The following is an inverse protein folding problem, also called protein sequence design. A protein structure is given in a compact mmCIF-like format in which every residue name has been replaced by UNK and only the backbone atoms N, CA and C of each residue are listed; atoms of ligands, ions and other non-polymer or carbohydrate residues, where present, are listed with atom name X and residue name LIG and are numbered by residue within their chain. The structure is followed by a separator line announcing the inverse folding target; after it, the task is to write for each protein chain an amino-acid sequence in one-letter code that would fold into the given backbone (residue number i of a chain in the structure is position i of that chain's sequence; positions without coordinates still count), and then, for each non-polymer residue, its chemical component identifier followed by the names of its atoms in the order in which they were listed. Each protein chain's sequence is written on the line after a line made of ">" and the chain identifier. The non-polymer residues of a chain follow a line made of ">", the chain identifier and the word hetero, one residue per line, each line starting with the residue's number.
data_IF_169672353932
#
_entry.id   IF_169672353932
#
_cell.length_a   1.000
_cell.length_b   1.000
_cell.length_c   1.000
_cell.angle_alpha   90.00
_cell.angle_beta   90.00
_cell.angle_gamma   90.00
#
_symmetry.space_group_name_H-M   'P 1'
#
loop_
_entity.id
_entity.type
_entity.pdbx_description
1 polymer ?
#
# COMPACT_ATOMS: atom_id res chain seq x y z
N UNK A 1 34.57 -51.87 -2.20
CA UNK A 1 35.59 -50.57 -2.48
C UNK A 1 33.98 -49.82 -3.18
N UNK A 2 33.84 -48.95 -2.13
CA UNK A 2 32.41 -48.12 -1.81
C UNK A 2 32.58 -46.93 -2.87
N UNK A 3 31.58 -46.22 -3.22
CA UNK A 3 30.99 -45.46 -3.28
C UNK A 3 29.72 -44.60 -3.62
N UNK A 4 28.79 -44.89 -2.74
CA UNK A 4 27.70 -44.19 -2.34
C UNK A 4 27.58 -42.86 -2.16
N UNK A 5 27.18 -41.94 -3.50
CA UNK A 5 27.24 -40.37 -3.49
C UNK A 5 26.42 -40.26 -3.06
N UNK A 6 26.18 -40.46 -0.93
CA UNK A 6 24.56 -39.15 -0.97
C UNK A 6 24.76 -37.92 -1.39
N UNK A 7 23.99 -37.62 -2.38
CA UNK A 7 23.91 -36.09 -2.28
C UNK A 7 22.71 -35.84 -1.17
N UNK A 8 23.58 -35.23 -0.35
CA UNK A 8 22.75 -34.09 1.08
C UNK A 8 22.64 -33.10 0.15
N UNK A 9 21.10 -32.78 -0.06
CA UNK A 9 20.31 -31.91 -0.22
C UNK A 9 20.78 -31.29 0.94
N UNK A 10 20.77 -29.91 1.09
CA UNK A 10 21.60 -28.56 1.61
C UNK A 10 20.43 -28.06 1.84
N UNK A 11 19.74 -28.49 2.88
CA UNK A 11 18.47 -27.32 3.20
C UNK A 11 19.01 -26.12 3.95
N UNK A 12 18.39 -25.33 3.08
CA UNK A 12 18.34 -24.08 3.29
C UNK A 12 17.60 -23.56 4.21
N UNK A 13 18.08 -23.27 5.93
CA UNK A 13 16.90 -23.19 6.86
C UNK A 13 16.61 -21.56 7.05
N UNK A 14 16.43 -21.12 5.75
CA UNK A 14 16.15 -19.57 5.36
C UNK A 14 16.15 -18.67 4.26
N UNK A 15 15.31 -19.87 3.86
CA UNK A 15 14.45 -19.70 2.22
C UNK A 15 13.35 -20.39 2.15
N UNK A 16 12.25 -19.22 1.64
CA UNK A 16 10.86 -19.62 1.05
C UNK A 16 10.85 -21.00 0.59
N UNK A 17 11.07 -22.49 1.39
CA UNK A 17 10.30 -23.16 1.05
C UNK A 17 8.82 -23.52 0.08
N UNK A 18 8.59 -23.46 -1.17
CA UNK A 18 7.36 -24.43 -1.77
C UNK A 18 6.87 -24.87 -0.88
N UNK A 19 7.32 -25.92 -0.61
CA UNK A 19 6.60 -27.07 0.63
C UNK A 19 6.18 -27.09 1.42
N UNK A 20 6.39 -25.51 2.52
CA UNK A 20 6.04 -25.39 3.76
C UNK A 20 4.52 -24.77 3.48
N UNK A 21 3.26 -25.33 4.27
CA UNK A 21 2.51 -25.10 4.34
C UNK A 21 1.89 -23.37 4.73
N UNK A 22 0.88 -23.48 3.63
CA UNK A 22 0.63 -21.40 3.82
C UNK A 22 0.12 -21.62 5.17
N UNK A 23 -1.03 -22.66 5.63
CA UNK A 23 -1.46 -22.55 6.74
C UNK A 23 -0.64 -23.94 7.38
N UNK A 24 -0.37 -23.66 8.89
CA UNK A 24 0.53 -24.13 9.70
C UNK A 24 -0.67 -25.73 10.05
N UNK A 25 -1.02 -26.55 10.17
CA UNK A 25 -1.33 -27.79 10.34
C UNK A 25 -0.71 -27.42 12.24
N UNK A 26 -1.23 -27.45 13.45
CA UNK A 26 -1.21 -28.12 14.61
C UNK A 26 -0.67 -28.31 14.90
N UNK A 27 0.69 -28.65 14.59
CA UNK A 27 1.92 -29.87 15.08
C UNK A 27 2.95 -29.38 15.40
N UNK A 28 3.08 -29.32 16.57
CA UNK A 28 4.09 -29.42 17.34
C UNK A 28 4.91 -28.44 17.22
N UNK A 29 5.16 -27.27 18.46
CA UNK A 29 5.21 -25.76 18.86
C UNK A 29 7.05 -26.97 19.14
N UNK A 30 8.19 -26.34 18.61
CA UNK A 30 9.88 -26.16 18.95
C UNK A 30 9.57 -24.95 19.53
N UNK A 31 10.27 -25.43 20.62
CA UNK A 31 10.85 -24.04 21.52
C UNK A 31 11.55 -22.80 20.69
N UNK A 32 10.89 -21.84 20.29
CA UNK A 32 11.48 -20.33 19.87
C UNK A 32 12.78 -20.31 20.09
N UNK A 33 14.11 -20.84 19.38
CA UNK A 33 15.32 -20.79 19.67
C UNK A 33 15.38 -19.07 19.45
N UNK A 34 16.62 -18.76 19.87
CA UNK A 34 16.65 -16.93 20.06
C UNK A 34 17.51 -17.19 18.54
N UNK A 35 16.44 -16.42 17.39
CA UNK A 35 16.98 -16.36 16.14
C UNK A 35 18.12 -15.37 16.03
N UNK A 36 19.21 -15.42 15.51
CA UNK A 36 20.04 -14.44 15.49
C UNK A 36 19.63 -13.59 14.18
N UNK A 37 18.67 -13.70 14.11
CA UNK A 37 17.79 -12.88 12.42
C UNK A 37 17.91 -11.77 12.76
N UNK A 38 18.49 -10.45 11.84
CA UNK A 38 18.47 -8.94 12.14
C UNK A 38 17.21 -8.62 11.08
N UNK A 39 16.00 -9.33 10.54
CA UNK A 39 14.99 -8.82 9.64
C UNK A 39 14.17 -7.64 10.16
N UNK A 40 13.91 -7.78 11.52
CA UNK A 40 13.09 -6.96 12.04
C UNK A 40 13.88 -5.92 12.62
N UNK A 41 14.94 -5.93 12.50
CA UNK A 41 16.12 -4.67 13.33
C UNK A 41 16.02 -3.50 11.46
N UNK A 42 16.39 -4.42 10.84
CA UNK A 42 16.73 -3.42 9.16
C UNK A 42 15.46 -3.24 8.68
N UNK A 43 13.96 -3.85 8.80
CA UNK A 43 12.60 -3.21 8.72
C UNK A 43 12.34 -1.95 9.75
N UNK A 44 12.54 -2.04 11.22
CA UNK A 44 12.44 -1.29 11.78
C UNK A 44 13.17 0.17 11.66
N UNK A 45 14.48 0.14 11.43
CA UNK A 45 15.52 1.09 10.96
C UNK A 45 14.67 1.51 9.80
N UNK A 46 14.48 1.12 8.58
CA UNK A 46 14.13 1.51 7.47
C UNK A 46 12.50 2.37 7.89
N UNK A 47 11.56 1.50 8.55
CA UNK A 47 10.54 1.98 9.00
C UNK A 47 10.65 3.45 9.51
N UNK A 48 11.43 3.92 10.59
CA UNK A 48 11.32 4.76 11.57
C UNK A 48 12.10 5.68 10.34
N UNK A 49 12.90 5.62 9.82
CA UNK A 49 13.70 6.94 9.06
C UNK A 49 12.88 7.18 7.60
N UNK A 50 11.91 6.48 7.00
CA UNK A 50 10.83 6.75 6.78
C UNK A 50 9.86 7.58 6.99
N UNK A 51 9.27 7.04 8.53
CA UNK A 51 8.53 7.77 9.54
C UNK A 51 9.04 9.18 9.79
N UNK A 52 10.37 9.98 9.96
CA UNK A 52 10.85 10.86 10.32
C UNK A 52 10.62 11.58 9.07
N UNK A 53 11.14 11.15 7.80
CA UNK A 53 11.34 11.65 6.92
C UNK A 53 9.29 12.54 6.27
N UNK A 54 8.59 11.60 6.80
CA UNK A 54 6.98 11.84 6.58
C UNK A 54 6.60 12.62 7.72
N UNK A 55 7.42 12.29 8.68
CA UNK A 55 6.66 13.55 9.93
C UNK A 55 7.15 15.12 9.61
N UNK A 56 8.89 15.21 9.03
CA UNK A 56 8.85 15.90 8.25
C UNK A 56 8.63 16.89 7.72
N UNK A 57 8.48 15.78 6.27
CA UNK A 57 7.36 16.80 5.05
C UNK A 57 6.20 17.70 5.82
N UNK A 58 5.63 16.95 6.55
CA UNK A 58 4.11 17.04 7.20
C UNK A 58 4.26 18.27 7.80
N UNK A 59 5.17 18.07 9.19
CA UNK A 59 5.42 19.67 9.64
C UNK A 59 5.52 20.69 8.54
N UNK A 60 6.83 20.64 7.93
CA UNK A 60 6.72 21.78 6.97
C UNK A 60 6.05 22.54 6.03
N UNK A 61 4.85 21.38 5.71
CA UNK A 61 3.48 21.46 4.81
C UNK A 61 2.91 22.47 5.44
N UNK A 62 2.21 21.75 6.86
CA UNK A 62 1.21 22.30 7.24
C UNK A 62 1.65 24.36 8.09
N UNK A 63 2.98 23.53 8.16
CA UNK A 63 3.78 25.33 8.22
C UNK A 63 3.52 26.06 7.11
N UNK A 64 3.29 26.01 6.17
CA UNK A 64 3.74 26.56 4.86
C UNK A 64 2.74 27.62 4.31
N UNK A 65 2.95 28.76 4.20
CA UNK A 65 2.14 29.89 4.14
C UNK A 65 1.51 29.62 2.56
N UNK A 66 2.27 29.17 1.56
CA UNK A 66 2.26 28.57 0.24
C UNK A 66 1.45 27.26 -0.06
N UNK A 67 1.84 26.37 0.59
CA UNK A 67 1.84 25.16 0.44
C UNK A 67 0.66 24.36 0.76
N UNK A 68 0.42 25.05 1.93
CA UNK A 68 -1.00 24.36 2.76
C UNK A 68 -2.12 25.34 2.52
N UNK A 69 -2.90 24.89 1.60
CA UNK A 69 -3.84 25.94 1.06
C UNK A 69 -4.54 24.90 -0.04
N UNK A 70 -5.80 24.90 -0.60
CA UNK A 70 -6.56 24.23 -1.54
C UNK A 70 -5.79 24.16 -2.92
N UNK A 71 -5.79 23.37 -3.49
CA UNK A 71 -5.09 23.47 -5.09
C UNK A 71 -6.06 24.77 -5.80
N UNK A 72 -5.57 25.27 -6.51
CA UNK A 72 -6.10 25.94 -7.57
C UNK A 72 -7.08 25.49 -8.57
N UNK A 73 -8.40 25.57 -8.70
CA UNK A 73 -9.21 25.35 -10.05
C UNK A 73 -8.61 25.89 -11.04
N UNK A 74 -8.04 25.75 -11.87
CA UNK A 74 -7.38 26.64 -13.14
C UNK A 74 -8.80 26.36 -14.37
N UNK A 75 -8.60 27.50 -14.93
CA UNK A 75 -9.32 27.48 -16.76
C UNK A 75 -10.78 27.52 -16.14
N UNK A 76 -11.28 26.82 -17.80
CA UNK A 76 -12.55 26.89 -17.66
C UNK A 76 -13.54 25.77 -17.76
N UNK A 77 -12.95 24.86 -17.62
CA UNK A 77 -14.01 23.60 -17.22
C UNK A 77 -14.54 23.49 -16.01
N UNK A 78 -15.37 23.57 -16.35
CA UNK A 78 -16.34 23.05 -14.66
C UNK A 78 -16.60 21.29 -14.65
N UNK A 79 -16.35 20.52 -13.43
CA UNK A 79 -16.48 19.74 -13.68
C UNK A 79 -18.02 19.27 -13.69
N UNK A 80 -19.06 18.29 -14.33
CA UNK A 80 -20.09 18.11 -14.04
C UNK A 80 -20.65 17.97 -13.07
N UNK A 81 -22.13 18.02 -12.06
CA UNK A 81 -22.47 18.24 -10.95
C UNK A 81 -22.88 16.60 -10.72
N UNK A 82 -23.38 15.87 -11.78
CA UNK A 82 -22.93 14.25 -11.71
C UNK A 82 -22.11 13.26 -10.62
N UNK A 83 -20.55 13.74 -11.75
CA UNK A 83 -19.59 13.48 -11.42
C UNK A 83 -18.85 14.06 -9.36
N UNK A 84 -19.52 15.53 -9.70
CA UNK A 84 -19.13 15.81 -8.65
C UNK A 84 -20.16 15.14 -6.94
N UNK A 85 -21.13 14.57 -7.20
CA UNK A 85 -21.73 13.93 -6.36
C UNK A 85 -21.26 12.25 -6.71
N UNK A 86 -20.97 11.75 -7.20
CA UNK A 86 -20.10 10.17 -7.34
C UNK A 86 -18.78 10.66 -6.60
N UNK A 87 -17.94 11.96 -6.49
CA UNK A 87 -16.49 12.41 -5.82
C UNK A 87 -16.96 12.30 -4.65
N UNK A 88 -17.95 12.80 -4.32
CA UNK A 88 -18.44 12.96 -3.00
C UNK A 88 -18.88 11.78 -2.03
N UNK A 89 -19.93 11.03 -3.28
CA UNK A 89 -20.13 9.57 -2.39
C UNK A 89 -18.86 8.59 -2.24
N UNK A 90 -17.48 8.97 -3.28
CA UNK A 90 -17.08 7.81 -3.43
C UNK A 90 -15.96 8.30 -1.71
N UNK A 91 -15.23 9.58 -1.53
CA UNK A 91 -15.08 10.40 -0.42
C UNK A 91 -15.28 9.43 0.64
N UNK A 92 -17.14 9.67 0.70
CA UNK A 92 -17.82 9.48 2.34
C UNK A 92 -17.35 7.79 2.34
N UNK A 93 -17.63 7.47 0.98
CA UNK A 93 -17.44 5.59 1.41
C UNK A 93 -15.55 5.24 1.99
N UNK A 94 -15.21 6.03 1.33
CA UNK A 94 -13.48 6.14 1.29
C UNK A 94 -13.05 6.17 2.94
N UNK A 95 -13.61 7.51 3.45
CA UNK A 95 -13.78 7.68 5.03
C UNK A 95 -14.20 7.01 5.37
N UNK A 96 -15.63 6.58 5.21
CA UNK A 96 -16.02 5.02 6.16
C UNK A 96 -15.34 4.01 6.13
N UNK A 97 -14.90 3.53 5.27
CA UNK A 97 -13.75 2.36 5.11
C UNK A 97 -12.59 2.34 6.24
N UNK A 98 -12.15 3.93 5.79
CA UNK A 98 -10.94 3.98 6.99
C UNK A 98 -11.39 4.01 8.51
N UNK A 99 -12.60 4.55 8.44
CA UNK A 99 -12.32 4.78 9.98
C UNK A 99 -13.02 3.07 10.49
N UNK A 100 -13.90 2.16 9.62
CA UNK A 100 -14.03 0.57 10.61
C UNK A 100 -12.37 -0.01 10.43
N UNK A 101 -11.57 0.77 9.60
CA UNK A 101 -10.35 0.04 9.77
C UNK A 101 -9.97 0.28 10.71
N UNK A 102 -9.53 1.24 10.97
CA UNK A 102 -9.05 2.35 12.59
C UNK A 102 -9.11 1.93 13.72
N UNK A 103 -10.94 1.33 13.45
CA UNK A 103 -11.82 1.03 14.66
C UNK A 103 -11.71 -0.19 14.96
N UNK A 104 -11.61 -1.31 13.98
CA UNK A 104 -11.68 -2.93 14.19
C UNK A 104 -10.13 -3.54 14.34
N UNK A 105 -9.12 -2.68 13.64
CA UNK A 105 -7.89 -3.19 13.92
C UNK A 105 -6.92 -2.70 14.39
N UNK A 106 -7.01 -0.93 14.84
CA UNK A 106 -6.18 -0.33 15.66
C UNK A 106 -7.20 -0.04 16.93
N UNK A 107 -8.40 0.65 17.26
CA UNK A 107 -8.83 0.81 18.41
C UNK A 107 -9.31 -0.05 19.51
N UNK A 108 -10.30 -1.26 18.89
CA UNK A 108 -10.73 -2.37 19.74
C UNK A 108 -9.45 -2.84 19.67
N UNK A 109 -8.15 -3.78 19.21
CA UNK A 109 -7.58 -4.37 19.74
C UNK A 109 -6.71 -3.52 20.76
N UNK A 110 -6.39 -2.03 20.83
CA UNK A 110 -5.41 -1.27 21.83
C UNK A 110 -6.08 -0.97 22.91
N UNK A 111 -7.35 -0.85 23.01
CA UNK A 111 -7.94 -0.09 24.39
C UNK A 111 -8.89 -1.19 24.85
N UNK A 112 -8.32 -1.87 25.86
CA UNK A 112 -8.60 -3.11 27.00
C UNK A 112 -10.81 -2.78 27.03
N UNK A 113 -11.18 -1.74 27.09
CA UNK A 113 -12.77 -1.46 27.40
C UNK A 113 -13.50 -1.72 26.34
N UNK A 114 -12.54 -1.36 25.31
CA UNK A 114 -13.42 -1.67 23.85
C UNK A 114 -13.53 -3.02 23.46
N UNK A 115 -13.10 -4.02 24.33
CA UNK A 115 -12.67 -5.49 23.92
C UNK A 115 -14.45 -6.16 23.61
N UNK A 116 -15.38 -5.85 24.02
CA UNK A 116 -16.65 -6.36 23.74
C UNK A 116 -17.08 -6.15 22.27
N UNK A 117 -16.17 -4.96 21.54
CA UNK A 117 -16.69 -5.21 20.10
C UNK A 117 -15.85 -6.13 19.25
N UNK A 118 -15.06 -7.25 19.96
CA UNK A 118 -14.33 -7.71 19.57
C UNK A 118 -14.83 -8.69 18.76
N UNK A 119 -14.09 -9.10 17.47
CA UNK A 119 -14.65 -10.09 16.69
C UNK A 119 -14.31 -11.43 16.35
N UNK A 120 -12.98 -11.73 16.94
CA UNK A 120 -12.14 -12.62 16.88
C UNK A 120 -11.42 -12.84 18.52
N UNK A 121 -10.87 -14.04 19.13
CA UNK A 121 -10.70 -14.97 19.95
C UNK A 121 -8.63 -14.49 19.72
N UNK A 122 -8.11 -13.36 18.87
CA UNK A 122 -7.08 -13.16 18.57
C UNK A 122 -6.05 -12.50 19.83
N UNK A 123 -4.73 -12.66 20.51
CA UNK A 123 -4.32 -12.89 21.67
C UNK A 123 -4.02 -11.02 22.00
N UNK A 124 -3.74 -10.99 23.03
CA UNK A 124 -3.70 -9.60 23.97
C UNK A 124 -2.82 -8.21 23.17
N UNK A 125 -2.28 -8.99 21.87
CA UNK A 125 -1.28 -7.80 21.29
C UNK A 125 -1.90 -7.13 20.38
N UNK A 126 -1.21 -5.84 20.02
CA UNK A 126 -1.59 -4.86 19.26
C UNK A 126 -1.37 -5.99 17.44
N UNK A 127 -2.28 -5.83 16.70
CA UNK A 127 -2.39 -7.44 15.99
C UNK A 127 -1.38 -7.02 14.63
N UNK A 128 -1.32 -7.51 14.06
CA UNK A 128 -0.45 -7.53 12.21
C UNK A 128 -1.11 -6.45 11.63
N UNK A 129 -2.53 -6.92 11.75
CA UNK A 129 -3.78 -6.13 10.78
C UNK A 129 -3.88 -4.43 11.36
N UNK A 130 -3.21 -4.34 12.52
CA UNK A 130 -3.43 -2.86 13.15
C UNK A 130 -2.26 -1.99 12.82
N UNK A 131 -1.16 -2.83 12.72
CA UNK A 131 0.33 -2.70 12.19
C UNK A 131 0.16 -2.26 10.38
N UNK A 132 -0.64 -3.09 9.70
CA UNK A 132 -0.58 -2.50 8.57
C UNK A 132 -1.34 -1.66 8.26
N UNK A 133 -2.31 -0.86 9.10
CA UNK A 133 -3.35 0.10 9.26
C UNK A 133 -2.40 1.39 9.02
N UNK A 134 -1.88 1.46 10.98
CA UNK A 134 -0.51 2.47 10.50
C UNK A 134 0.52 2.51 9.45
N UNK A 135 1.14 1.32 9.04
CA UNK A 135 2.00 1.30 8.07
C UNK A 135 1.36 2.13 6.93
N UNK A 136 -0.04 1.50 6.17
CA UNK A 136 -0.47 2.59 5.37
C UNK A 136 -0.82 3.94 5.21
N UNK A 137 -0.88 4.44 6.37
CA UNK A 137 -1.43 6.11 6.59
C UNK A 137 0.39 6.45 6.33
N UNK A 138 1.39 5.82 7.07
CA UNK A 138 2.64 6.32 6.94
C UNK A 138 3.21 6.00 5.57
N UNK A 139 2.77 5.04 4.89
CA UNK A 139 3.68 4.86 3.01
C UNK A 139 2.65 5.91 2.39
N UNK A 140 1.22 6.11 3.07
CA UNK A 140 0.89 7.81 2.54
C UNK A 140 2.10 8.81 1.63
N UNK A 141 2.59 9.09 2.43
CA UNK A 141 3.57 10.23 2.50
C UNK A 141 4.65 9.97 0.53
N UNK A 142 4.66 8.49 0.47
CA UNK A 142 5.31 7.84 -0.93
C UNK A 142 4.49 8.19 -2.27
N UNK A 143 3.21 8.70 -2.03
CA UNK A 143 2.33 9.38 -3.27
C UNK A 143 2.70 10.58 -3.92
N UNK A 144 3.37 11.61 -2.53
CA UNK A 144 3.89 12.81 -3.20
C UNK A 144 5.12 12.52 -4.39
N UNK A 145 5.85 11.35 -3.96
CA UNK A 145 6.54 10.69 -4.86
C UNK A 145 6.05 10.65 -6.22
N UNK A 146 5.05 10.06 -6.79
CA UNK A 146 4.61 10.36 -8.07
C UNK A 146 4.58 11.44 -8.70
N UNK A 147 4.71 12.21 -8.48
CA UNK A 147 4.57 14.42 -8.82
C UNK A 147 5.98 14.93 -8.68
N UNK A 148 6.59 14.30 -7.95
CA UNK A 148 8.04 14.79 -7.29
C UNK A 148 8.81 15.17 -8.37
N UNK A 149 9.00 14.71 -9.75
CA UNK A 149 9.90 15.19 -10.68
C UNK A 149 9.06 15.85 -11.90
N UNK A 150 8.27 15.40 -12.34
CA UNK A 150 7.58 15.70 -13.10
C UNK A 150 5.82 15.37 -13.07
N UNK A 151 4.43 16.25 -13.68
CA UNK A 151 3.64 15.45 -12.98
C UNK A 151 2.78 13.94 -14.11
N UNK A 152 2.99 13.44 -13.48
CA UNK A 152 2.82 11.77 -14.12
C UNK A 152 1.31 11.86 -13.57
N UNK A 153 0.74 11.54 -12.61
CA UNK A 153 -0.40 11.48 -11.83
C UNK A 153 -1.80 12.51 -11.39
N UNK A 154 -2.68 12.85 -12.58
CA UNK A 154 -3.34 13.58 -12.14
C UNK A 154 -4.19 13.70 -10.89
N UNK A 155 -4.50 14.84 -10.24
CA UNK A 155 -5.74 14.90 -8.78
C UNK A 155 -6.59 15.67 -9.47
N UNK A 156 -7.60 15.99 -9.24
CA UNK A 156 -8.89 17.09 -9.45
C UNK A 156 -8.68 18.20 -7.92
N UNK A 157 -8.82 19.34 -8.23
CA UNK A 157 -8.88 20.17 -7.60
C UNK A 157 -10.47 20.32 -6.83
N UNK A 158 -11.21 19.80 -7.22
CA UNK A 158 -12.45 19.79 -6.80
C UNK A 158 -12.62 18.73 -5.21
N UNK A 159 -11.61 17.95 -4.91
CA UNK A 159 -11.31 16.65 -4.23
C UNK A 159 -11.11 17.84 -2.97
N UNK A 160 -11.93 17.23 -2.16
CA UNK A 160 -11.07 17.90 -0.38
C UNK A 160 -9.95 17.72 -0.24
N UNK A 161 -8.84 19.01 -0.26
CA UNK A 161 -7.76 19.27 -0.53
C UNK A 161 -7.28 20.06 -0.11
N UNK A 162 -5.49 19.98 0.48
CA UNK A 162 -4.81 21.19 1.26
C UNK A 162 -3.78 21.52 0.25
N UNK A 163 -3.78 21.28 -0.66
CA UNK A 163 -2.83 20.74 -1.77
C UNK A 163 -1.85 19.61 -1.63
N UNK A 164 -0.24 19.70 -1.19
CA UNK A 164 0.10 18.21 -1.45
C UNK A 164 1.60 18.85 -1.03
N UNK A 165 2.24 17.96 0.04
CA UNK A 165 3.61 17.85 0.61
C UNK A 165 4.84 17.93 0.07
N UNK A 166 4.49 17.43 -1.75
CA UNK A 166 6.05 16.82 -2.53
C UNK A 166 6.52 17.88 -2.94
N UNK A 167 6.20 18.94 -2.57
CA UNK A 167 8.13 19.86 -2.29
C UNK A 167 8.63 19.90 -1.02
N UNK A 168 8.38 18.69 -0.03
CA UNK A 168 8.91 18.86 0.81
C UNK A 168 9.77 17.40 0.71
N UNK A 169 9.30 16.70 0.17
CA UNK A 169 9.80 15.01 -0.05
C UNK A 169 11.37 15.69 -0.58
N UNK A 170 12.48 14.54 -0.41
CA UNK A 170 13.84 14.65 -0.69
C UNK A 170 13.81 14.45 -2.50
N UNK A 171 14.26 14.87 -3.82
CA UNK A 171 14.53 14.72 -4.89
C UNK A 171 13.22 15.39 -5.49
N UNK A 172 12.74 16.11 -5.07
CA UNK A 172 11.40 16.99 -5.83
C UNK A 172 12.38 17.89 -6.66
N UNK A 173 12.05 17.85 -7.91
CA UNK A 173 12.21 18.89 -8.75
C UNK A 173 11.54 20.50 -9.08
N UNK A 174 12.62 21.02 -8.89
CA UNK A 174 11.96 22.75 -8.70
C UNK A 174 11.20 23.18 -9.64
N UNK A 175 11.59 22.33 -10.56
CA UNK A 175 10.52 22.33 -12.19
C UNK A 175 9.41 21.95 -12.16
N UNK A 176 8.95 21.07 -11.49
CA UNK A 176 7.94 20.34 -11.11
C UNK A 176 6.65 21.15 -10.17
N UNK A 177 5.41 21.21 -10.81
CA UNK A 177 4.48 22.13 -9.67
C UNK A 177 4.26 21.23 -8.27
N UNK A 178 4.24 21.76 -7.42
CA UNK A 178 3.76 21.15 -6.04
C UNK A 178 2.36 22.08 -5.81
N UNK A 179 1.63 22.51 -6.86
CA UNK A 179 0.86 23.38 -7.20
C UNK A 179 -0.54 22.49 -7.39
N UNK A 180 -0.98 21.25 -6.89
CA UNK A 180 -1.29 20.17 -7.31
C UNK A 180 -2.53 20.06 -5.75
N UNK A 181 -3.76 19.30 -5.85
CA UNK A 181 -4.68 19.02 -4.52
C UNK A 181 -4.34 17.45 -4.32
N UNK A 182 -3.99 16.95 -3.51
CA UNK A 182 -4.04 15.44 -3.35
C UNK A 182 -5.79 15.26 -2.58
N UNK A 183 -5.98 14.16 -2.68
CA UNK A 183 -7.50 13.78 -2.17
C UNK A 183 -7.23 13.87 -0.65
N UNK A 184 -8.08 14.36 0.38
CA UNK A 184 -7.78 14.29 1.61
C UNK A 184 -8.32 13.36 2.30
N UNK A 185 -9.69 13.09 1.63
CA UNK A 185 -11.01 12.12 2.64
C UNK A 185 -10.86 10.52 1.41
N UNK A 186 -10.31 10.24 0.35
CA UNK A 186 -9.97 8.88 -0.23
C UNK A 186 -8.66 9.01 -0.68
N UNK A 187 -7.86 9.50 -0.70
CA UNK A 187 -6.00 9.45 -1.09
C UNK A 187 -5.47 8.52 0.26
N UNK A 188 -5.29 8.78 1.42
CA UNK A 188 -5.44 8.05 2.95
C UNK A 188 -5.92 6.97 3.14
N UNK A 189 -7.18 6.71 2.97
CA UNK A 189 -7.74 5.76 3.09
C UNK A 189 -7.45 4.47 2.19
N UNK A 190 -7.17 5.05 0.56
CA UNK A 190 -6.84 3.94 -0.22
C UNK A 190 -5.22 3.50 -0.34
N UNK A 191 -4.11 3.66 0.78
CA UNK A 191 -3.20 2.87 1.65
C UNK A 191 -3.54 2.44 2.24
N UNK A 192 -4.24 2.45 3.43
CA UNK A 192 -4.99 1.32 4.32
C UNK A 192 -5.68 0.46 3.22
N UNK A 193 -6.34 0.30 2.44
CA UNK A 193 -7.32 -0.67 1.48
C UNK A 193 -5.68 -1.66 1.27
N UNK A 194 -4.61 -0.90 0.51
CA UNK A 194 -3.56 -1.31 -0.26
C UNK A 194 -3.00 -2.38 0.87
N UNK A 195 -2.41 -2.08 1.93
CA UNK A 195 -1.53 -2.59 3.09
C UNK A 195 -2.26 -3.07 3.98
N UNK A 196 -3.53 -2.98 4.82
CA UNK A 196 -4.53 -3.77 5.05
C UNK A 196 -5.73 -4.65 4.61
N UNK A 197 -6.35 -4.32 3.49
CA UNK A 197 -7.37 -4.53 2.65
C UNK A 197 -7.40 -5.80 2.05
N UNK A 198 -6.12 -5.62 0.98
CA UNK A 198 -5.81 -6.77 -0.11
C UNK A 198 -5.36 -8.05 0.55
N UNK A 199 -4.61 -7.69 1.45
CA UNK A 199 -4.09 -8.19 2.53
C UNK A 199 -5.36 -9.67 3.21
N UNK A 200 -6.57 -8.72 3.81
CA UNK A 200 -7.87 -9.25 4.68
C UNK A 200 -8.16 -10.13 3.49
N UNK A 201 -8.31 -9.92 2.20
CA UNK A 201 -9.27 -10.31 1.05
C UNK A 201 -8.64 -11.20 0.57
N UNK A 202 -7.28 -11.56 0.23
CA UNK A 202 -6.99 -12.46 -0.16
C UNK A 202 -6.41 -13.56 0.69
N UNK A 203 -6.19 -13.63 2.38
CA UNK A 203 -6.71 -14.68 3.06
C UNK A 203 -7.93 -15.08 2.75
N UNK A 204 -9.02 -14.40 3.42
CA UNK A 204 -10.17 -15.02 3.19
C UNK A 204 -10.52 -15.87 1.37
N UNK A 205 -9.90 -15.50 0.51
CA UNK A 205 -9.76 -16.02 -0.92
C UNK A 205 -9.09 -17.66 -0.64
N UNK A 206 -8.00 -17.16 -0.10
CA UNK A 206 -7.09 -18.38 -0.43
C UNK A 206 -7.47 -19.71 0.79
N UNK A 207 -8.61 -19.45 1.42
CA UNK A 207 -9.08 -21.05 2.21
C UNK A 207 -9.69 -21.26 0.98
N UNK A 208 -11.27 -21.04 0.34
CA UNK A 208 -11.90 -21.78 -0.05
C UNK A 208 -11.38 -22.19 -1.31
N UNK A 209 -9.66 -21.24 -2.08
CA UNK A 209 -9.17 -21.68 -3.17
C UNK A 209 -8.67 -22.98 -2.95
N UNK A 210 -7.87 -22.96 -1.57
CA UNK A 210 -7.31 -24.44 -1.31
C UNK A 210 -8.23 -26.03 -1.28
N UNK A 211 -9.51 -25.12 -0.49
CA UNK A 211 -10.68 -26.29 -0.61
C UNK A 211 -10.96 -26.91 -2.21
N UNK A 212 -10.93 -26.11 -3.18
CA UNK A 212 -11.20 -26.10 -4.03
C UNK A 212 -10.71 -27.32 -5.13
N UNK A 213 -9.33 -26.69 -4.62
CA UNK A 213 -8.39 -26.73 -5.36
C UNK A 213 -6.69 -27.64 -4.21
N UNK A 214 -7.04 -28.54 -3.84
CA UNK A 214 -5.79 -29.34 -2.62
C UNK A 214 -4.44 -29.31 -3.75
N UNK A 215 -4.73 -29.87 -4.61
CA UNK A 215 -3.75 -29.99 -5.50
C UNK A 215 -2.61 -29.12 -6.23
N UNK A 216 -2.87 -27.96 -5.61
CA UNK A 216 -1.72 -26.74 -6.24
C UNK A 216 -0.95 -26.28 -5.82
N UNK A 217 0.15 -26.18 -6.17
CA UNK A 217 1.05 -25.45 -5.68
C UNK A 217 1.14 -24.13 -4.68
N UNK A 218 1.47 -23.76 -3.78
CA UNK A 218 1.68 -22.24 -2.74
C UNK A 218 1.42 -21.40 -4.10
N UNK A 219 2.37 -21.23 -5.02
CA UNK A 219 2.62 -20.27 -6.28
C UNK A 219 1.48 -20.81 -6.83
N UNK A 220 0.79 -21.58 -7.57
CA UNK A 220 -0.38 -21.61 -7.98
C UNK A 220 -1.56 -20.97 -7.79
N UNK A 221 -1.72 -20.99 -5.95
CA UNK A 221 -3.19 -20.38 -5.43
C UNK A 221 -2.45 -19.23 -5.58
N UNK A 222 -1.64 -18.66 -5.20
CA UNK A 222 -1.08 -17.22 -4.94
C UNK A 222 -1.19 -16.97 -6.51
N UNK A 223 -1.18 -16.81 -7.82
CA UNK A 223 -1.52 -17.04 -9.11
C UNK A 223 -2.78 -16.28 -9.46
N UNK A 224 -3.74 -17.38 -8.66
CA UNK A 224 -5.18 -17.02 -9.08
C UNK A 224 -5.30 -15.48 -8.12
N UNK A 225 -5.36 -16.01 -6.92
CA UNK A 225 -5.72 -14.56 -5.98
C UNK A 225 -4.92 -13.16 -6.79
N UNK A 226 -3.55 -13.20 -7.41
CA UNK A 226 -3.36 -12.40 -8.22
C UNK A 226 -4.06 -11.53 -9.20
N UNK A 227 -4.42 -12.51 -10.29
CA UNK A 227 -5.15 -12.27 -11.31
C UNK A 227 -6.62 -12.02 -10.49
N UNK A 228 -7.13 -12.48 -9.64
CA UNK A 228 -8.44 -11.92 -8.97
C UNK A 228 -8.19 -10.58 -8.73
N UNK A 229 -7.25 -9.94 -8.00
CA UNK A 229 -6.89 -8.85 -7.48
C UNK A 229 -6.59 -7.94 -8.22
N UNK A 230 -5.86 -8.23 -9.54
CA UNK A 230 -5.86 -7.28 -10.88
C UNK A 230 -6.81 -7.12 -11.64
N UNK A 231 -7.84 -8.21 -11.46
CA UNK A 231 -8.89 -7.68 -12.23
C UNK A 231 -9.93 -6.78 -11.74
N UNK A 232 -10.05 -6.97 -10.58
CA UNK A 232 -10.75 -6.58 -9.28
C UNK A 232 -10.21 -4.85 -9.27
N UNK A 233 -8.98 -4.72 -9.21
CA UNK A 233 -8.07 -3.53 -9.78
C UNK A 233 -8.67 -2.51 -10.75
N UNK A 234 -8.24 -3.43 -11.40
CA UNK A 234 -8.21 -3.13 -13.31
C UNK A 234 -10.40 -2.13 -13.41
N UNK A 235 -10.66 -2.77 -12.89
CA UNK A 235 -12.59 -2.68 -12.66
C UNK A 235 -12.55 -1.36 -11.92
N UNK A 236 -12.38 -1.40 -10.86
CA UNK A 236 -12.59 -0.23 -9.50
C UNK A 236 -12.05 0.80 -10.17
N UNK A 237 -10.33 0.73 -10.64
CA UNK A 237 -9.92 1.83 -10.80
C UNK A 237 -10.31 2.64 -11.97
N UNK A 238 -10.98 1.84 -13.02
CA UNK A 238 -11.27 2.50 -14.59
C UNK A 238 -12.85 2.70 -14.31
N UNK A 239 -13.71 2.00 -12.93
CA UNK A 239 -14.81 2.89 -12.97
C UNK A 239 -14.75 4.59 -11.88
N UNK A 240 -14.24 4.44 -10.91
CA UNK A 240 -13.54 5.49 -10.55
C UNK A 240 -12.79 6.86 -11.36
N UNK A 241 -12.08 6.25 -12.26
CA UNK A 241 -11.89 7.50 -13.03
C UNK A 241 -13.22 8.22 -13.62
N UNK A 242 -13.13 6.91 -13.97
CA UNK A 242 -14.64 7.60 -15.11
C UNK A 242 -15.65 7.95 -14.88
N UNK A 243 -15.47 7.78 -13.86
CA UNK A 243 -17.10 7.76 -12.80
C UNK A 243 -16.85 9.40 -12.19
N UNK A 244 -15.96 9.29 -11.33
CA UNK A 244 -15.67 10.85 -10.64
C UNK A 244 -14.85 11.98 -10.73
N UNK A 245 -14.01 11.36 -12.00
CA UNK A 245 -12.67 12.37 -12.52
C UNK A 245 -12.07 12.35 -11.16
N UNK A 246 -11.81 12.18 -9.92
CA UNK A 246 -11.19 12.06 -8.93
C UNK A 246 -9.78 11.92 -9.08
N UNK A 247 -9.32 11.48 -9.84
CA UNK A 247 -7.99 11.55 -10.13
C UNK A 247 -7.35 10.57 -11.65
N UNK A 248 -6.23 10.39 -12.22
CA UNK A 248 -5.94 9.74 -13.63
C UNK A 248 -4.70 9.79 -13.75
N UNK A 249 -4.71 9.67 -14.81
CA UNK A 249 -2.40 9.72 -15.13
C UNK A 249 -2.60 10.28 -16.04
N UNK A 250 -1.93 11.51 -16.31
CA UNK A 250 -1.53 12.37 -16.65
C UNK A 250 -0.70 12.44 -18.38
N UNK A 251 0.40 11.25 -17.47
CA UNK A 251 1.16 11.17 -18.12
C UNK A 251 1.40 9.57 -18.18
N UNK A 252 1.58 8.36 -19.34
CA UNK A 252 2.41 7.12 -19.47
C UNK A 252 3.00 6.38 -20.40
N UNK A 253 3.11 5.54 -20.44
CA UNK A 253 3.83 4.70 -21.33
C UNK A 253 3.33 4.31 -22.33
N UNK A 254 2.95 4.77 -23.42
CA UNK A 254 2.11 4.44 -24.50
C UNK A 254 1.85 2.89 -25.03
N UNK A 255 2.44 1.96 -25.37
CA UNK A 255 2.56 0.87 -25.47
C UNK A 255 1.62 0.14 -24.72
N UNK A 256 1.93 0.46 -23.27
CA UNK A 256 0.81 -0.61 -22.34
C UNK A 256 -0.17 0.54 -21.48
N UNK A 257 -0.56 1.70 -22.95
CA UNK A 257 -1.65 2.23 -22.41
C UNK A 257 -3.09 2.12 -22.98
N UNK A 258 -4.03 1.64 -21.86
CA UNK A 258 -5.31 1.78 -22.72
C UNK A 258 -6.05 3.02 -22.80
N UNK A 259 -6.52 3.70 -23.92
CA UNK A 259 -7.41 4.72 -24.13
C UNK A 259 -6.62 5.83 -24.11
N UNK A 260 -5.77 5.98 -25.23
CA UNK A 260 -4.62 6.30 -24.82
C UNK A 260 -5.27 8.22 -25.30
N UNK A 261 -4.53 8.99 -24.54
CA UNK A 261 -4.86 10.24 -24.33
C UNK A 261 -5.77 10.94 -24.20
N UNK A 262 -6.81 10.17 -23.59
CA UNK A 262 -8.15 10.50 -23.35
C UNK A 262 -7.74 10.98 -21.69
N UNK A 263 -9.18 11.46 -20.82
CA UNK A 263 -8.77 12.23 -19.75
C UNK A 263 -8.85 10.70 -18.76
N UNK A 264 -9.73 9.86 -19.23
CA UNK A 264 -9.49 8.35 -18.68
C UNK A 264 -8.49 7.33 -19.22
N UNK A 265 -7.47 7.86 -19.61
CA UNK A 265 -6.39 6.92 -20.37
C UNK A 265 -5.36 5.71 -18.98
N UNK A 266 -5.57 4.82 -19.24
CA UNK A 266 -5.46 3.66 -18.72
C UNK A 266 -3.94 2.78 -18.59
N UNK A 267 -3.06 3.16 -17.79
CA UNK A 267 -1.93 2.01 -18.10
C UNK A 267 -2.55 1.01 -17.19
N UNK A 268 -2.11 -0.11 -18.23
CA UNK A 268 -2.33 -1.42 -17.86
C UNK A 268 -1.71 -2.14 -16.66
N UNK A 269 -0.09 -1.96 -16.59
CA UNK A 269 0.91 -1.96 -15.80
C UNK A 269 0.51 -1.35 -14.01
N UNK A 270 -0.49 -0.35 -13.94
CA UNK A 270 -0.69 0.21 -12.81
C UNK A 270 -1.79 -1.31 -12.06
N UNK A 271 -2.94 -1.89 -12.33
CA UNK A 271 -3.02 -2.71 -11.91
C UNK A 271 -2.05 -4.22 -12.61
N UNK A 272 -1.10 -4.03 -12.71
CA UNK A 272 -0.20 -5.32 -12.35
C UNK A 272 0.81 -5.10 -11.34
N UNK A 273 1.09 -3.75 -10.76
CA UNK A 273 1.40 -2.92 -10.00
C UNK A 273 0.63 -2.88 -8.58
N UNK A 274 -0.53 -2.84 -8.70
CA UNK A 274 -1.59 -2.99 -6.86
C UNK A 274 -1.45 -4.44 -7.02
N UNK A 275 -1.90 -5.28 -7.95
CA UNK A 275 -2.46 -7.20 -7.49
C UNK A 275 -0.90 -7.57 -7.57
N UNK A 276 0.42 -6.69 -7.41
CA UNK A 276 1.56 -7.72 -6.55
C UNK A 276 1.81 -7.08 -5.61
N UNK A 277 1.78 -6.09 -5.12
CA UNK A 277 1.51 -5.01 -4.11
C UNK A 277 0.62 -5.66 -2.60
N UNK A 278 -0.29 -6.47 -3.62
CA UNK A 278 -1.78 -7.05 -3.09
C UNK A 278 -1.11 -7.96 -2.37
N UNK A 279 -0.59 -8.93 -3.04
CA UNK A 279 0.19 -10.57 -3.37
C UNK A 279 0.64 -10.51 -1.82
N UNK A 280 1.86 -9.65 -2.03
CA UNK A 280 2.54 -9.29 -0.70
C UNK A 280 2.25 -9.45 0.56
N UNK A 281 1.33 -8.58 0.66
CA UNK A 281 0.29 -8.10 2.02
C UNK A 281 -0.19 -9.44 2.02
N UNK A 282 -0.96 -10.57 1.16
CA UNK A 282 -1.52 -11.48 1.77
C UNK A 282 -0.31 -12.31 1.91
N UNK A 283 0.89 -12.88 1.28
CA UNK A 283 1.61 -13.58 1.52
C UNK A 283 1.95 -12.94 3.02
N UNK A 284 2.21 -11.81 3.51
CA UNK A 284 2.52 -12.35 5.14
C UNK A 284 1.35 -12.37 5.76
N UNK A 285 0.20 -11.69 5.91
CA UNK A 285 -0.99 -12.49 6.57
C UNK A 285 -1.08 -13.87 6.63
N UNK A 286 -1.35 -14.49 5.23
CA UNK A 286 -1.22 -15.85 5.90
C UNK A 286 0.18 -16.62 6.43
N UNK A 287 1.44 -15.87 6.49
CA UNK A 287 2.56 -16.41 7.31
C UNK A 287 2.06 -15.56 8.42
N UNK A 288 1.44 -15.16 9.00
CA UNK A 288 1.49 -14.82 10.64
C UNK A 288 -0.27 -15.28 10.98
N UNK A 289 -0.72 -16.38 9.80
CA UNK A 289 -2.10 -16.98 10.05
C UNK A 289 -2.28 -17.19 11.71
N UNK A 290 -1.04 -17.85 12.10
CA UNK A 290 -1.62 -18.75 13.20
C UNK A 290 -0.42 -18.36 14.15
N UNK A 291 0.76 -17.93 14.07
CA UNK A 291 1.29 -17.85 15.18
C UNK A 291 1.09 -15.68 15.41
N UNK A 292 0.47 -15.08 14.72
CA UNK A 292 0.39 -13.84 14.77
C UNK A 292 1.49 -12.68 14.79
N UNK A 293 2.60 -13.60 14.19
CA UNK A 293 3.95 -13.31 13.81
C UNK A 293 3.92 -13.02 12.37
N UNK A 294 3.84 -11.52 11.30
CA UNK A 294 4.64 -11.80 10.14
C UNK A 294 6.41 -12.16 10.01
N UNK A 295 6.65 -12.56 8.72
CA UNK A 295 8.01 -12.71 8.43
C UNK A 295 8.91 -11.39 8.71
N UNK A 296 8.55 -10.42 8.47
CA UNK A 296 9.18 -9.15 8.65
C UNK A 296 9.44 -8.42 10.13
N UNK A 297 8.67 -9.14 11.19
CA UNK A 297 8.97 -9.34 12.52
C UNK A 297 9.88 -10.16 13.02
N UNK A 298 10.46 -10.93 12.40
CA UNK A 298 11.55 -11.78 12.67
C UNK A 298 13.06 -11.14 13.66
N UNK A 299 13.25 -12.02 14.62
CA UNK A 299 14.19 -11.95 15.04
C UNK A 299 14.29 -10.34 16.44
N UNK A 300 12.99 -9.92 16.51
CA UNK A 300 12.51 -8.86 17.57
C UNK A 300 12.83 -9.04 19.25
N UNK A 301 12.98 -10.88 19.29
CA UNK A 301 13.54 -11.28 20.47
C UNK A 301 14.53 -10.60 21.07
N UNK A 302 15.89 -10.01 19.68
CA UNK A 302 17.29 -9.73 20.22
C UNK A 302 17.24 -8.55 20.95
N UNK A 303 15.59 -7.70 20.86
CA UNK A 303 15.94 -6.50 21.52
C UNK A 303 15.03 -6.59 23.22
N UNK A 304 15.55 -5.30 23.34
CA UNK A 304 15.08 -5.48 25.04
C UNK A 304 13.67 -5.55 24.89
N UNK A 305 12.70 -6.46 26.11
CA UNK A 305 11.33 -6.91 25.99
C UNK A 305 10.49 -5.63 25.93
N UNK A 306 10.47 -4.54 26.51
CA UNK A 306 10.34 -3.27 26.23
C UNK A 306 10.08 -2.15 24.96
N UNK A 307 11.27 -2.94 24.25
CA UNK A 307 11.09 -2.31 22.45
C UNK A 307 10.63 -3.22 21.51
N UNK A 308 10.26 -4.69 22.31
CA UNK A 308 10.46 -5.73 21.29
C UNK A 308 8.97 -5.40 20.35
N UNK A 309 7.86 -4.37 21.12
CA UNK A 309 6.40 -3.97 20.21
C UNK A 309 6.80 -2.94 19.41
N UNK A 310 7.63 -1.83 19.84
CA UNK A 310 8.21 -0.95 18.86
C UNK A 310 8.17 -1.24 17.65
N UNK A 311 10.04 -2.27 18.15
CA UNK A 311 10.43 -2.46 16.75
C UNK A 311 9.46 -3.66 15.88
N UNK A 312 8.50 -4.28 15.95
CA UNK A 312 7.67 -4.59 15.39
C UNK A 312 6.84 -3.81 14.68
N UNK A 313 6.16 -2.73 15.55
CA UNK A 313 5.52 -1.86 14.58
C UNK A 313 6.27 -0.88 13.54
N UNK A 314 7.57 -0.42 13.69
CA UNK A 314 8.37 -0.11 13.28
C UNK A 314 8.77 -0.81 11.75
N UNK A 315 9.16 -2.29 12.07
CA UNK A 315 9.40 -3.50 11.45
C UNK A 315 7.91 -3.31 10.11
N UNK A 316 6.93 -3.55 10.66
CA UNK A 316 5.72 -3.54 9.72
C UNK A 316 5.85 -2.08 8.87
N UNK A 317 5.84 -0.90 9.70
CA UNK A 317 5.88 0.39 8.73
C UNK A 317 6.62 0.47 7.65
N UNK A 318 8.24 -0.24 8.06
CA UNK A 318 9.19 -0.14 6.93
C UNK A 318 8.80 -1.64 5.71
N UNK A 319 8.46 -2.32 6.34
CA UNK A 319 7.79 -3.68 4.88
C UNK A 319 6.21 -2.26 4.90
N UNK A 320 5.37 -1.91 5.19
CA UNK A 320 4.75 -1.35 4.29
C UNK A 320 5.12 -0.14 3.11
N UNK A 321 5.97 0.70 3.86
CA UNK A 321 6.66 1.91 2.78
C UNK A 321 7.66 1.11 2.21
N UNK A 322 8.14 -0.17 2.10
CA UNK A 322 8.88 -0.74 1.09
C UNK A 322 8.51 -1.13 0.14
N UNK A 323 7.22 -1.91 0.28
CA UNK A 323 6.68 -2.60 -0.47
C UNK A 323 6.07 -1.88 -1.40
N UNK A 324 5.14 -0.64 -0.80
CA UNK A 324 4.67 0.30 -1.90
C UNK A 324 5.60 1.31 -2.92
N UNK A 325 6.88 1.47 -1.79
CA UNK A 325 8.30 2.22 -2.92
C UNK A 325 8.34 1.45 -3.73
N UNK A 326 8.82 0.33 -3.74
CA UNK A 326 9.33 -1.00 -4.53
C UNK A 326 8.29 -1.37 -5.91
N UNK A 327 7.55 -1.77 -5.08
CA UNK A 327 6.50 -2.44 -6.13
C UNK A 327 5.48 -1.73 -7.23
N UNK A 328 4.97 -0.70 -5.96
CA UNK A 328 4.30 0.34 -7.04
C UNK A 328 4.63 1.63 -7.62
N UNK A 329 5.19 2.63 -6.64
CA UNK A 329 5.61 3.90 -7.28
C UNK A 329 7.13 4.07 -7.53
N UNK A 330 8.13 3.37 -7.38
CA UNK A 330 9.04 3.15 -8.02
C UNK A 330 8.94 3.05 -9.69
N UNK A 331 8.33 1.59 -9.95
CA UNK A 331 7.82 1.60 -11.86
C UNK A 331 6.96 2.38 -12.54
N UNK A 332 6.08 2.35 -11.62
CA UNK A 332 5.02 3.54 -11.96
C UNK A 332 5.86 4.63 -12.22
N UNK A 333 6.54 5.26 -11.96
CA UNK A 333 7.28 6.60 -11.97
C UNK A 333 8.30 6.35 -12.87
N UNK A 334 8.78 4.95 -12.98
CA UNK A 334 9.52 5.16 -14.18
C UNK A 334 9.14 5.07 -15.36
N UNK A 335 8.21 4.44 -15.43
CA UNK A 335 7.45 4.30 -16.73
C UNK A 335 6.56 5.68 -17.15
N UNK A 336 5.95 6.08 -16.11
CA UNK A 336 5.59 7.40 -16.57
C UNK A 336 6.87 8.23 -16.72
N UNK A 337 7.72 8.84 -16.30
CA UNK A 337 8.98 9.62 -16.75
C UNK A 337 9.23 9.33 -18.49
N UNK A 338 9.58 7.85 -18.41
CA UNK A 338 9.81 7.72 -19.65
C UNK A 338 8.92 7.91 -20.98
N UNK A 339 7.16 8.02 -20.55
CA UNK A 339 6.41 7.64 -21.42
C UNK A 339 5.97 8.81 -22.00
N UNK A 340 5.64 8.41 -23.44
CA UNK A 340 4.93 9.44 -24.28
C UNK A 340 3.64 10.16 -24.40
N UNK A 341 2.42 9.42 -23.74
CA UNK A 341 1.04 9.45 -23.81
C UNK A 341 0.71 10.52 -23.23
N UNK A 342 0.13 11.90 -23.42
CA UNK A 342 -0.50 13.06 -22.57
C UNK A 342 -1.70 12.35 -22.77
N UNK A 343 -2.43 12.56 -21.33
CA UNK A 343 -4.00 12.67 -21.19
C UNK A 343 -4.10 14.24 -21.61
N UNK A 344 -5.70 14.20 -22.69
CA UNK A 344 -6.26 15.46 -22.57
C UNK A 344 -6.99 15.54 -21.40
N UNK A 345 -6.03 16.59 -20.56
CA UNK A 345 -6.83 17.06 -19.07
C UNK A 345 -7.42 17.84 -19.10
N UNK A 346 -8.65 18.23 -18.50
CA UNK A 346 -9.69 19.30 -17.85
C UNK A 346 -8.55 20.06 -16.98
N UNK A 347 -9.09 21.58 -17.32
CA UNK A 347 -8.27 22.35 -16.48
C UNK A 347 -8.17 22.29 -14.70
N UNK A 348 -9.39 21.25 -14.63
CA UNK A 348 -9.43 21.46 -13.27
C UNK A 348 -8.51 20.03 -12.38
N UNK A 349 -7.84 19.31 -13.87
CA UNK A 349 -7.23 18.59 -13.12
C UNK A 349 -5.38 18.53 -13.49
N UNK A 350 -5.46 20.01 -13.63
CA UNK A 350 -4.00 20.21 -14.12
C UNK A 350 -3.04 20.80 -13.06
N UNK A 351 -1.96 21.28 -12.55
CA UNK A 351 -1.05 21.27 -11.59
C UNK A 351 -1.36 22.34 -11.99
N UNK A 352 -0.94 23.50 -11.06
CA UNK A 352 -0.89 24.72 -10.60
C UNK A 352 0.07 25.42 -10.97
N UNK A 353 0.93 26.56 -11.60
CA UNK A 353 2.25 27.11 -11.64
C UNK A 353 2.95 26.87 -10.84
N UNK A 354 4.26 26.59 -11.43
CA UNK A 354 5.59 26.52 -10.44
C UNK A 354 6.44 27.96 -9.81
N UNK A 355 5.96 27.98 -8.10
CA UNK A 355 6.29 28.89 -7.83
C UNK A 355 7.69 29.07 -7.41
#
# INVERSE_FOLDING_TARGET
>A
MASNVHYQRRDYENGLDETSPLIAGVAGRKPEQKSRDGTASAMATFGLGFSIMWAQALVRWFASPTEFQPAPILGPDVIEPWRLVCLRIFEALSVGVLLAHIWYCVLVPAFPYLRRFKTTDEPRQFTLDGRHVIGGLVALCADGFLNCHQYIFMWNANSINRGVWAKFLPFHNHLSSSRYGESLLWGPPMYVYFCAGFGILGCKMAKPLRKRFPDLSNAGIFTIIWCIEFVLDFVIENLAIRITHGYGYAKTYRPLTLFPEQVYQFPIYESVFVASLGLVFTAMRLKAYDTGRSPVEAGFENWHPRLQGTVRTFAVIGFSAGAVLILYHLPLNWLGVIGDCYADMPSYMKPGPVE
#
